data_IF_232288085415
#
_entry.id   IF_232288085415
#
_cell.length_a   1.000
_cell.length_b   1.000
_cell.length_c   1.000
_cell.angle_alpha   90.00
_cell.angle_beta   90.00
_cell.angle_gamma   90.00
#
_symmetry.space_group_name_H-M   'P 1'
#
loop_
_entity.id
_entity.type
_entity.pdbx_description
1 polymer ?
#
# COMPACT_ATOMS: atom_id res chain seq x y z
N UNK A 1 -10.83 49.77 9.83
CA UNK A 1 -11.23 48.49 9.78
C UNK A 1 -10.78 48.08 8.59
N UNK A 2 -9.18 47.07 9.14
CA UNK A 2 -8.03 46.05 8.30
C UNK A 2 -7.57 45.76 8.97
N UNK A 3 -8.21 44.69 9.90
CA UNK A 3 -7.66 43.42 10.78
C UNK A 3 -8.64 42.02 10.60
N UNK A 4 -8.73 41.25 9.42
CA UNK A 4 -9.42 39.84 9.41
C UNK A 4 -8.74 38.84 8.03
N UNK A 5 -7.74 38.78 7.75
CA UNK A 5 -7.33 37.93 6.95
C UNK A 5 -6.18 37.06 7.10
N UNK A 6 -5.58 37.42 7.87
CA UNK A 6 -4.31 36.96 8.08
C UNK A 6 -4.00 35.74 8.80
N UNK A 7 -4.91 34.68 8.82
CA UNK A 7 -5.08 33.61 9.56
C UNK A 7 -5.24 31.82 8.83
N UNK A 8 -5.24 32.18 7.60
CA UNK A 8 -5.75 31.11 6.41
C UNK A 8 -4.36 30.14 5.51
N UNK A 9 -3.17 32.16 5.40
CA UNK A 9 -2.10 31.15 4.32
C UNK A 9 -1.48 30.51 5.31
N UNK A 10 -1.49 30.11 6.67
CA UNK A 10 -0.16 29.44 7.50
C UNK A 10 -0.22 27.80 7.27
N UNK A 11 -1.32 27.48 6.82
CA UNK A 11 -1.81 25.58 6.92
C UNK A 11 -1.91 25.14 5.72
N UNK A 12 -0.64 24.08 6.11
CA UNK A 12 -0.86 23.74 4.19
C UNK A 12 -1.91 22.54 4.70
N UNK A 13 -2.44 21.84 3.80
CA UNK A 13 -2.96 20.29 4.21
C UNK A 13 -2.94 19.32 2.94
N UNK A 14 -2.20 18.29 2.91
CA UNK A 14 -2.01 17.17 1.94
C UNK A 14 -2.35 16.27 2.41
N UNK A 15 -3.19 15.19 1.77
CA UNK A 15 -3.60 13.28 2.24
C UNK A 15 -3.27 12.27 0.90
N UNK A 16 -2.64 11.76 1.38
CA UNK A 16 -1.96 10.49 0.54
C UNK A 16 -3.32 9.03 0.68
N UNK A 17 -3.87 8.82 -0.17
CA UNK A 17 -4.64 7.30 0.36
C UNK A 17 -3.93 5.83 0.46
N UNK A 18 -4.21 5.15 1.20
CA UNK A 18 -4.14 3.85 1.48
C UNK A 18 -3.57 3.35 -0.03
N UNK A 19 -3.22 2.13 -0.46
CA UNK A 19 -3.74 1.02 -1.17
C UNK A 19 -3.51 -0.13 -0.98
N UNK A 20 -4.49 -1.02 -1.93
CA UNK A 20 -4.12 -2.32 -2.16
C UNK A 20 -3.92 -2.93 -3.95
N UNK A 21 -2.80 -4.27 -3.66
CA UNK A 21 -2.87 -4.26 -5.06
C UNK A 21 -3.37 -5.54 -4.96
N UNK A 22 -4.31 -5.44 -5.86
CA UNK A 22 -5.42 -6.31 -6.33
C UNK A 22 -4.88 -7.86 -7.43
N UNK A 23 -3.93 -7.01 -7.92
CA UNK A 23 -2.98 -8.21 -9.18
C UNK A 23 -1.66 -7.85 -9.44
N UNK A 24 -0.20 -8.64 -9.30
CA UNK A 24 0.52 -7.88 -10.01
C UNK A 24 1.98 -8.23 -8.98
N UNK A 25 1.36 -8.64 -7.35
CA UNK A 25 2.85 -8.92 -6.21
C UNK A 25 3.89 -9.51 -6.92
N UNK A 26 5.06 -9.32 -6.83
CA UNK A 26 6.14 -9.82 -7.84
C UNK A 26 6.21 -10.04 -8.96
N UNK A 27 4.90 -10.49 -9.84
CA UNK A 27 5.56 -10.36 -11.14
C UNK A 27 5.43 -8.61 -11.73
N UNK A 28 5.44 -7.13 -10.78
CA UNK A 28 5.54 -6.71 -11.36
C UNK A 28 7.11 -6.04 -11.45
N UNK A 29 8.45 -6.81 -10.45
CA UNK A 29 9.55 -6.71 -10.86
C UNK A 29 10.43 -7.69 -11.81
N UNK A 30 9.04 -8.13 -12.91
CA UNK A 30 9.64 -8.95 -14.02
C UNK A 30 9.14 -8.49 -15.03
N UNK A 31 8.31 -6.89 -15.36
CA UNK A 31 7.80 -6.16 -16.51
C UNK A 31 6.25 -7.39 -16.35
N UNK A 32 5.97 -7.86 -15.82
CA UNK A 32 4.61 -8.02 -15.72
C UNK A 32 3.49 -6.70 -15.31
N UNK A 33 2.32 -6.76 -16.07
CA UNK A 33 1.20 -5.72 -15.31
C UNK A 33 0.73 -6.50 -13.49
N UNK A 34 0.47 -4.95 -13.15
CA UNK A 34 -0.49 -5.12 -12.20
C UNK A 34 -1.38 -3.79 -11.83
N UNK A 35 -2.38 -4.22 -11.32
CA UNK A 35 -3.35 -3.50 -10.59
C UNK A 35 -3.02 -3.01 -9.34
N UNK A 36 -3.24 -2.20 -9.24
CA UNK A 36 -3.40 -1.66 -7.92
C UNK A 36 -4.68 -0.57 -7.58
N UNK A 37 -5.83 -0.12 -6.79
CA UNK A 37 -6.37 0.72 -5.95
C UNK A 37 -6.50 1.38 -4.86
N UNK A 38 -6.70 2.74 -4.90
CA UNK A 38 -6.53 3.37 -3.14
C UNK A 38 -7.79 2.65 -2.47
N UNK A 39 -7.21 2.85 -1.20
CA UNK A 39 -8.20 2.69 -0.20
C UNK A 39 -9.47 3.97 0.47
N UNK A 40 -10.22 3.92 1.48
CA UNK A 40 -10.81 4.71 1.78
C UNK A 40 -10.13 5.22 2.91
N UNK A 41 -8.81 4.26 3.61
CA UNK A 41 -8.00 4.86 4.54
C UNK A 41 -6.99 6.28 4.23
N UNK A 42 -6.86 6.67 5.07
CA UNK A 42 -5.66 7.72 4.48
C UNK A 42 -4.76 8.36 5.52
N UNK A 43 -3.54 8.79 4.84
CA UNK A 43 -2.39 9.63 5.69
C UNK A 43 -2.98 11.29 5.40
N UNK A 44 -3.17 11.95 6.32
CA UNK A 44 -3.05 13.30 6.35
C UNK A 44 -1.96 14.04 7.12
N UNK A 45 -1.33 14.98 6.26
CA UNK A 45 -0.17 15.96 6.72
C UNK A 45 -1.08 17.15 6.79
N UNK A 46 -0.94 17.80 8.15
CA UNK A 46 -1.36 19.64 8.33
C UNK A 46 0.64 19.78 8.48
N UNK A 47 0.95 21.09 8.14
CA UNK A 47 1.93 21.59 8.58
C UNK A 47 1.40 23.70 8.73
N UNK A 48 1.80 23.83 9.70
CA UNK A 48 1.47 25.23 9.91
C UNK A 48 2.72 25.82 10.38
N UNK A 49 3.15 26.92 9.30
CA UNK A 49 4.71 27.36 9.63
C UNK A 49 4.70 28.41 10.62
N UNK A 50 5.71 28.37 11.07
CA UNK A 50 6.11 28.69 12.68
C UNK A 50 7.56 28.96 12.87
N UNK A 51 8.15 30.36 12.23
CA UNK A 51 9.31 30.85 12.60
C UNK A 51 9.86 30.94 13.84
N UNK A 52 9.45 30.99 14.93
CA UNK A 52 9.91 30.66 16.41
C UNK A 52 10.29 29.47 16.96
N UNK A 53 10.13 28.70 16.15
CA UNK A 53 10.47 27.16 16.80
C UNK A 53 12.17 26.80 16.06
N UNK A 54 12.32 27.69 14.77
CA UNK A 54 13.62 27.31 14.28
C UNK A 54 13.86 26.06 13.41
N UNK A 55 12.99 25.09 13.98
CA UNK A 55 12.98 23.68 12.98
C UNK A 55 11.28 23.47 12.53
N UNK A 56 11.46 21.90 11.63
CA UNK A 56 9.99 21.31 11.91
C UNK A 56 10.10 20.89 12.59
N UNK A 57 8.81 20.67 13.63
CA UNK A 57 8.60 19.98 14.45
C UNK A 57 7.33 18.57 14.15
N UNK A 58 7.57 17.58 15.09
CA UNK A 58 6.40 16.29 14.62
C UNK A 58 5.37 16.52 15.39
N UNK A 59 3.97 16.86 15.35
CA UNK A 59 2.84 16.46 16.46
C UNK A 59 2.27 15.22 15.61
N UNK A 60 2.61 14.19 16.24
CA UNK A 60 1.81 12.71 16.12
C UNK A 60 2.37 11.81 17.14
N UNK A 61 1.32 10.88 17.30
CA UNK A 61 1.85 10.08 18.45
C UNK A 61 1.85 8.54 18.06
N UNK A 62 2.70 7.47 18.05
CA UNK A 62 2.18 6.43 17.43
C UNK A 62 3.26 5.39 18.38
N UNK A 63 3.81 3.99 18.16
CA UNK A 63 4.34 3.51 18.27
C UNK A 63 6.01 3.83 17.79
N UNK A 64 6.89 3.52 18.10
CA UNK A 64 8.67 3.98 18.61
C UNK A 64 8.73 3.85 17.13
N UNK A 65 8.99 3.01 16.62
CA UNK A 65 9.31 2.54 15.11
C UNK A 65 8.77 3.56 13.89
N UNK A 66 6.97 3.88 14.33
CA UNK A 66 6.46 4.45 13.00
C UNK A 66 7.21 6.16 13.31
N UNK A 67 7.10 6.61 14.64
CA UNK A 67 7.52 7.83 15.47
C UNK A 67 8.83 8.07 14.31
N UNK A 68 9.93 6.99 14.60
CA UNK A 68 11.27 7.56 13.92
C UNK A 68 11.01 7.22 12.56
N UNK A 69 10.08 6.49 11.79
CA UNK A 69 10.62 6.66 10.64
C UNK A 69 9.51 8.05 9.76
N UNK A 70 8.61 8.36 10.42
CA UNK A 70 7.77 9.81 10.19
C UNK A 70 9.23 10.76 10.26
N UNK A 71 9.72 10.94 11.51
CA UNK A 71 10.68 11.84 11.95
C UNK A 71 12.01 11.88 10.55
N UNK A 72 12.46 10.24 9.78
CA UNK A 72 13.10 10.10 9.06
C UNK A 72 12.45 10.88 7.73
N UNK A 73 11.68 10.74 7.43
CA UNK A 73 11.13 11.59 6.17
C UNK A 73 10.96 12.82 6.34
N UNK A 74 10.54 13.33 7.75
CA UNK A 74 10.97 14.82 7.40
C UNK A 74 12.78 15.05 7.18
N UNK A 75 12.96 14.69 8.37
CA UNK A 75 14.86 15.22 8.32
C UNK A 75 15.04 15.52 6.83
N UNK A 76 14.74 13.80 5.83
CA UNK A 76 14.92 13.73 4.58
C UNK A 76 14.17 14.71 3.40
N UNK A 77 13.31 15.51 3.60
CA UNK A 77 12.51 16.50 3.59
C UNK A 77 13.35 17.76 3.24
N UNK A 78 13.32 18.07 4.91
CA UNK A 78 14.71 19.31 5.37
C UNK A 78 15.86 19.15 4.54
N UNK A 79 16.42 18.03 4.29
CA UNK A 79 17.74 18.07 3.89
C UNK A 79 17.62 18.37 1.78
N UNK A 80 16.75 17.94 1.60
CA UNK A 80 16.57 17.76 0.33
C UNK A 80 15.84 19.07 -0.76
N UNK A 81 15.29 19.93 0.34
CA UNK A 81 14.62 21.42 -0.25
C UNK A 81 14.91 22.29 0.64
N UNK A 82 14.08 23.26 0.88
CA UNK A 82 14.16 24.20 1.69
C UNK A 82 12.63 24.41 2.21
N UNK A 83 12.71 23.81 3.50
CA UNK A 83 11.24 24.09 4.01
C UNK A 83 11.44 24.94 5.36
N UNK A 84 10.53 25.66 5.84
CA UNK A 84 10.54 26.54 6.42
C UNK A 84 9.92 26.29 7.97
N UNK A 85 10.84 26.78 8.61
CA UNK A 85 10.36 26.20 10.07
C UNK A 85 8.41 25.89 10.57
N UNK A 86 8.39 24.88 10.95
CA UNK A 86 7.08 25.16 11.62
C UNK A 86 6.84 23.63 12.21
N UNK A 87 5.32 23.04 12.24
CA UNK A 87 4.80 22.48 13.10
C UNK A 87 3.94 21.19 12.15
N UNK A 88 4.41 19.87 12.26
CA UNK A 88 3.58 18.42 10.94
C UNK A 88 2.52 18.26 12.00
N UNK A 89 1.07 17.77 11.63
CA UNK A 89 0.88 17.49 11.99
C UNK A 89 -0.05 16.14 11.99
N UNK A 90 -0.29 15.36 12.30
CA UNK A 90 -0.43 13.83 11.28
C UNK A 90 -2.00 13.33 11.83
N UNK A 91 -2.82 12.95 10.88
CA UNK A 91 -3.90 12.03 11.11
C UNK A 91 -3.92 11.12 10.01
N UNK A 92 -3.70 9.54 10.78
CA UNK A 92 -3.58 8.46 9.93
C UNK A 92 -5.08 7.21 10.46
N UNK A 93 -5.41 6.88 9.18
CA UNK A 93 -6.63 6.09 9.44
C UNK A 93 -5.86 4.83 8.69
N UNK A 94 -4.84 4.74 8.50
CA UNK A 94 -4.47 3.38 7.61
C UNK A 94 -3.83 2.41 8.82
N UNK A 95 -4.53 1.53 8.39
CA UNK A 95 -3.95 -0.12 9.88
C UNK A 95 -2.74 -0.21 9.23
N UNK A 96 -1.87 0.47 9.91
CA UNK A 96 -0.24 0.03 10.08
C UNK A 96 0.53 -1.04 9.72
N UNK A 97 0.89 -1.56 8.86
CA UNK A 97 1.81 -2.81 8.69
C UNK A 97 1.00 -4.14 8.48
N UNK A 98 -0.36 -3.58 7.11
CA UNK A 98 -0.80 -3.89 6.88
C UNK A 98 -1.05 -4.50 5.25
N UNK A 99 0.12 -4.14 5.00
CA UNK A 99 0.03 -4.00 3.37
C UNK A 99 -0.61 -3.35 2.64
N UNK A 100 -1.10 -2.23 3.02
CA UNK A 100 -2.06 -0.91 2.73
C UNK A 100 -0.97 0.29 1.98
N UNK A 101 0.07 0.09 2.41
CA UNK A 101 1.05 1.18 1.61
C UNK A 101 1.03 2.61 2.77
N UNK A 102 1.06 1.85 4.21
CA UNK A 102 1.43 3.43 5.20
C UNK A 102 2.45 4.12 4.81
N UNK A 103 3.99 3.12 4.19
CA UNK A 103 4.53 3.84 4.47
C UNK A 103 4.89 4.97 3.34
N UNK A 104 4.96 4.40 2.14
CA UNK A 104 4.45 5.59 0.97
C UNK A 104 3.32 6.33 1.05
N UNK A 105 2.24 6.05 1.83
CA UNK A 105 1.44 7.41 2.27
C UNK A 105 2.17 8.35 2.94
N UNK A 106 2.43 8.20 4.24
CA UNK A 106 3.18 8.87 5.21
C UNK A 106 4.05 10.21 4.33
N UNK A 107 5.25 9.01 3.24
CA UNK A 107 5.73 10.04 2.34
C UNK A 107 5.53 11.16 1.34
N UNK A 108 3.95 10.49 0.62
CA UNK A 108 3.79 11.32 -0.09
C UNK A 108 2.86 12.61 0.31
N UNK A 109 2.19 12.20 1.34
CA UNK A 109 1.32 13.04 2.52
C UNK A 109 2.19 14.13 2.87
N UNK A 110 3.52 13.60 3.60
CA UNK A 110 4.53 14.85 4.24
C UNK A 110 5.22 15.29 2.93
N UNK A 111 5.43 14.72 1.59
CA UNK A 111 6.29 15.97 0.82
C UNK A 111 5.40 16.97 0.36
N UNK A 112 4.18 16.11 0.01
CA UNK A 112 3.13 17.39 -0.66
C UNK A 112 2.83 18.52 0.25
N UNK A 113 2.68 17.91 1.50
CA UNK A 113 2.56 19.29 3.02
C UNK A 113 3.82 19.94 2.50
N UNK A 114 4.85 20.09 2.69
CA UNK A 114 6.09 20.43 2.50
C UNK A 114 6.77 21.54 1.41
N UNK A 115 6.37 20.94 0.22
CA UNK A 115 6.70 21.21 -1.18
C UNK A 115 5.65 21.67 -2.17
N UNK A 116 4.51 21.11 -1.61
CA UNK A 116 3.20 21.31 -2.69
C UNK A 116 3.18 20.16 -3.53
N UNK A 117 1.57 20.46 -4.39
CA UNK A 117 1.67 19.41 -4.94
C UNK A 117 2.79 18.76 -6.57
N UNK A 118 3.62 19.55 -6.56
CA UNK A 118 3.96 19.21 -8.25
C UNK A 118 5.97 18.61 -6.98
N UNK A 119 5.61 18.10 -6.34
CA UNK A 119 6.73 17.62 -5.41
C UNK A 119 6.97 16.11 -5.80
N UNK A 120 7.01 15.09 -7.18
CA UNK A 120 6.77 14.24 -7.26
C UNK A 120 8.27 13.55 -7.21
N UNK A 121 8.94 14.32 -7.54
CA UNK A 121 10.63 14.18 -7.76
C UNK A 121 11.15 14.02 -6.29
N UNK A 122 11.07 14.97 -5.76
CA UNK A 122 11.47 15.19 -4.09
C UNK A 122 10.72 13.47 -3.17
N UNK A 123 9.35 13.63 -3.81
CA UNK A 123 8.75 12.19 -2.95
C UNK A 123 9.03 10.83 -3.16
N UNK A 124 9.89 10.72 -5.02
CA UNK A 124 10.50 9.76 -5.26
C UNK A 124 11.68 9.65 -4.62
N UNK A 125 12.28 10.72 -4.48
CA UNK A 125 13.87 10.82 -3.73
C UNK A 125 13.31 10.45 -2.51
N UNK A 126 12.34 10.59 -1.58
CA UNK A 126 12.45 9.94 -0.13
C UNK A 126 12.07 8.42 -0.40
N UNK A 127 11.01 8.18 -1.45
CA UNK A 127 10.61 6.80 -1.36
C UNK A 127 12.11 5.61 -1.56
N UNK A 128 13.12 6.02 -2.44
CA UNK A 128 13.90 5.60 -2.82
C UNK A 128 15.15 5.24 -1.52
N UNK A 129 15.16 6.62 -1.26
CA UNK A 129 16.01 5.93 0.79
C UNK A 129 15.63 5.55 1.50
N UNK A 130 14.12 5.54 1.57
CA UNK A 130 13.58 5.27 2.94
C UNK A 130 13.02 3.64 2.35
N UNK A 131 12.88 3.13 1.50
CA UNK A 131 12.58 2.04 0.85
C UNK A 131 12.68 1.24 -0.27
N UNK A 132 13.95 1.36 -0.36
CA UNK A 132 15.64 0.78 -1.26
C UNK A 132 14.91 -0.85 -1.96
N UNK A 133 14.86 -0.89 -2.79
CA UNK A 133 14.33 -1.78 -4.03
C UNK A 133 12.85 -2.13 -3.84
N UNK A 134 11.74 -1.57 -3.70
CA UNK A 134 10.90 -1.33 -4.26
C UNK A 134 10.30 -1.22 -5.76
N UNK A 135 8.92 -1.93 -5.88
CA UNK A 135 8.62 -2.16 -7.22
C UNK A 135 8.42 -0.96 -7.92
N UNK A 136 7.81 0.21 -6.98
CA UNK A 136 7.10 1.79 -7.87
C UNK A 136 5.69 1.39 -7.52
N UNK A 137 4.93 0.34 -7.65
CA UNK A 137 3.08 0.08 -7.80
C UNK A 137 2.58 0.93 -6.82
N UNK A 138 3.27 1.15 -5.23
CA UNK A 138 2.69 1.43 -3.82
C UNK A 138 2.36 2.58 -4.51
N UNK A 139 4.06 3.27 -4.67
CA UNK A 139 3.99 5.10 -5.10
C UNK A 139 3.22 5.37 -6.14
N UNK A 140 3.32 4.79 -7.30
CA UNK A 140 1.98 5.21 -8.13
C UNK A 140 0.84 5.37 -8.00
N UNK A 141 0.48 4.10 -7.26
CA UNK A 141 -1.07 3.77 -6.98
C UNK A 141 -1.62 4.70 -6.10
N UNK A 142 -0.79 5.52 -4.60
CA UNK A 142 -0.94 6.11 -3.74
C UNK A 142 -0.92 7.87 -4.25
N UNK A 143 0.25 7.98 -5.43
CA UNK A 143 0.48 8.90 -5.90
C UNK A 143 -0.57 9.47 -6.49
N UNK A 144 -0.99 9.14 -7.54
CA UNK A 144 -2.04 8.68 -8.14
C UNK A 144 -3.60 9.67 -7.63
N UNK A 145 -3.90 8.83 -6.73
CA UNK A 145 -5.21 8.05 -6.01
C UNK A 145 -6.41 7.75 -6.42
N UNK A 146 -6.20 6.98 -7.74
CA UNK A 146 -7.20 6.21 -8.72
C UNK A 146 -6.16 5.03 -8.76
N UNK A 147 -7.18 3.99 -9.05
CA UNK A 147 -7.00 2.98 -9.81
C UNK A 147 -6.10 2.70 -11.23
N UNK A 148 -5.02 1.92 -11.10
CA UNK A 148 -4.33 1.97 -11.92
C UNK A 148 -3.81 0.85 -12.40
N UNK A 149 -3.52 0.57 -13.78
CA UNK A 149 -2.04 -0.57 -14.33
C UNK A 149 -0.55 0.13 -14.43
N UNK A 150 -0.03 -0.94 -13.88
CA UNK A 150 1.41 -0.63 -13.30
C UNK A 150 2.34 -1.77 -14.33
N UNK A 151 3.22 -1.17 -15.00
CA UNK A 151 4.24 -1.84 -15.98
C UNK A 151 5.06 -1.48 -15.41
N UNK A 152 6.48 -2.25 -14.72
CA UNK A 152 7.58 -1.49 -14.01
C UNK A 152 8.17 -0.71 -15.52
N UNK A 153 9.04 0.28 -14.89
CA UNK A 153 9.81 1.50 -15.81
C UNK A 153 8.73 1.88 -17.02
N UNK A 154 7.77 1.85 -17.20
CA UNK A 154 6.27 2.80 -18.06
C UNK A 154 5.82 3.58 -17.23
N UNK A 155 5.29 4.48 -17.81
CA UNK A 155 3.89 5.56 -16.85
C UNK A 155 2.87 5.11 -16.79
N UNK A 156 2.23 4.83 -15.05
CA UNK A 156 1.02 3.78 -14.89
C UNK A 156 -0.36 4.48 -15.61
N UNK A 157 -1.12 4.08 -16.25
CA UNK A 157 -2.27 3.84 -17.01
C UNK A 157 -3.62 3.73 -16.07
N UNK A 158 -4.66 4.53 -15.90
CA UNK A 158 -6.04 5.03 -15.40
C UNK A 158 -6.84 3.56 -15.95
N UNK A 159 -7.26 2.46 -14.65
CA UNK A 159 -8.07 1.49 -15.15
C UNK A 159 -9.23 1.81 -14.79
N UNK A 160 -10.13 1.16 -15.81
CA UNK A 160 -11.50 1.60 -15.44
C UNK A 160 -12.39 0.21 -14.75
N UNK A 161 -12.43 0.08 -13.48
CA UNK A 161 -12.92 -1.10 -12.54
C UNK A 161 -14.28 -0.18 -12.12
N UNK A 162 -14.84 -1.30 -12.30
CA UNK A 162 -16.20 -1.35 -11.02
C UNK A 162 -15.82 -0.46 -9.60
N UNK A 163 -16.70 0.69 -9.36
CA UNK A 163 -16.14 1.01 -8.33
C UNK A 163 -16.62 0.82 -6.75
N UNK A 164 -17.82 -0.22 -7.08
CA UNK A 164 -17.72 -1.42 -5.61
C UNK A 164 -17.17 -2.53 -5.34
N UNK A 165 -15.77 -2.45 -6.46
CA UNK A 165 -14.79 -4.00 -6.87
C UNK A 165 -14.84 -4.06 -5.46
N UNK A 166 -14.23 -3.44 -4.20
CA UNK A 166 -13.96 -3.55 -3.02
C UNK A 166 -15.13 -4.03 -2.41
N UNK A 167 -16.40 -3.25 -2.74
CA UNK A 167 -17.24 -3.46 -1.72
C UNK A 167 -17.50 -4.81 -1.35
N UNK A 168 -17.70 -4.61 0.43
CA UNK A 168 -18.13 -5.98 0.66
C UNK A 168 -16.67 -6.83 0.94
N UNK A 169 -15.47 -6.31 0.59
CA UNK A 169 -14.14 -6.92 0.74
C UNK A 169 -13.87 -6.56 2.21
N UNK A 170 -12.90 -7.82 2.74
CA UNK A 170 -12.42 -8.30 3.92
C UNK A 170 -10.45 -8.13 3.83
N UNK A 171 -10.24 -7.61 4.83
CA UNK A 171 -8.48 -7.98 4.98
C UNK A 171 -8.44 -8.65 6.42
N UNK A 172 -8.09 -9.83 6.40
CA UNK A 172 -7.72 -10.88 7.25
C UNK A 172 -6.39 -10.84 7.24
N UNK A 173 -6.01 -10.62 9.43
CA UNK A 173 -4.61 -10.76 9.42
C UNK A 173 -4.12 -12.12 10.29
N UNK A 174 -3.69 -13.12 9.08
CA UNK A 174 -2.97 -14.04 9.27
C UNK A 174 -1.47 -14.06 10.66
N UNK A 175 -1.05 -12.91 10.59
CA UNK A 175 0.02 -12.56 11.53
C UNK A 175 1.07 -12.65 10.75
N UNK A 176 2.49 -11.97 11.55
CA UNK A 176 3.43 -11.64 10.90
C UNK A 176 4.32 -12.58 10.31
N UNK A 177 4.36 -12.07 8.62
CA UNK A 177 5.27 -13.24 8.57
C UNK A 177 6.86 -13.39 9.14
N UNK A 178 7.72 -14.65 9.56
CA UNK A 178 8.90 -14.82 9.74
C UNK A 178 9.75 -13.82 8.80
N UNK A 179 9.73 -13.81 7.37
CA UNK A 179 10.44 -13.42 6.54
C UNK A 179 10.51 -12.23 6.34
N UNK A 180 11.24 -11.21 6.23
CA UNK A 180 10.88 -9.48 5.65
C UNK A 180 10.66 -9.64 4.11
N UNK A 181 9.81 -8.50 3.84
CA UNK A 181 9.81 -8.02 2.55
C UNK A 181 11.41 -8.23 1.45
N UNK A 182 12.36 -7.25 1.63
CA UNK A 182 13.49 -7.59 0.67
C UNK A 182 14.00 -8.92 0.79
N UNK A 183 13.76 -9.98 1.52
CA UNK A 183 14.39 -11.63 1.74
C UNK A 183 13.16 -11.97 1.02
N UNK A 184 12.01 -11.97 0.89
CA UNK A 184 11.06 -12.51 -0.33
C UNK A 184 11.26 -12.34 -1.50
N UNK A 185 11.66 -10.95 -1.79
CA UNK A 185 12.03 -10.35 -2.76
C UNK A 185 13.43 -10.98 -3.31
N UNK A 186 14.62 -11.03 -2.90
CA UNK A 186 15.54 -11.48 -3.18
C UNK A 186 15.34 -13.07 -3.62
N UNK A 187 14.83 -13.90 -2.28
CA UNK A 187 14.62 -15.17 -2.64
C UNK A 187 13.46 -15.16 -4.51
N UNK A 188 12.65 -14.56 -4.14
CA UNK A 188 11.99 -15.12 -5.77
C UNK A 188 12.61 -14.66 -7.31
N UNK A 189 13.65 -13.36 -6.44
CA UNK A 189 14.78 -12.78 -7.98
C UNK A 189 15.49 -14.07 -8.54
N UNK A 190 15.99 -14.61 -6.92
CA UNK A 190 16.87 -15.39 -7.29
C UNK A 190 16.07 -16.84 -8.04
N UNK A 191 15.32 -16.91 -8.18
CA UNK A 191 14.64 -18.23 -8.53
C UNK A 191 13.86 -17.67 -9.73
N UNK A 192 13.98 -16.58 -10.40
CA UNK A 192 12.80 -16.33 -11.18
C UNK A 192 12.78 -17.44 -12.66
N UNK A 193 13.45 -18.47 -13.48
CA UNK A 193 13.26 -19.33 -14.00
C UNK A 193 12.38 -20.44 -14.26
N UNK A 194 12.27 -21.28 -12.19
CA UNK A 194 11.71 -21.80 -12.14
C UNK A 194 10.41 -21.42 -11.49
N UNK A 195 10.19 -19.89 -11.34
CA UNK A 195 8.65 -19.22 -11.22
C UNK A 195 8.11 -18.47 -12.30
N UNK A 196 8.70 -18.11 -13.29
CA UNK A 196 8.17 -17.59 -14.51
C UNK A 196 6.99 -17.84 -15.04
N UNK A 197 6.58 -19.55 -15.12
CA UNK A 197 4.62 -19.37 -15.04
C UNK A 197 3.90 -19.17 -13.98
N UNK A 198 4.29 -18.99 -12.71
CA UNK A 198 3.74 -18.94 -12.08
C UNK A 198 3.36 -16.89 -12.17
N UNK A 199 4.45 -16.32 -11.88
CA UNK A 199 4.71 -14.84 -12.32
C UNK A 199 4.04 -14.20 -13.01
N UNK A 200 4.06 -15.17 -14.56
CA UNK A 200 3.08 -14.96 -15.70
C UNK A 200 1.41 -15.31 -15.60
N UNK A 201 1.11 -15.68 -14.58
CA UNK A 201 -0.42 -16.04 -14.59
C UNK A 201 -0.76 -14.90 -13.85
N UNK A 202 -0.13 -14.53 -12.97
CA UNK A 202 -0.36 -13.51 -12.52
C UNK A 202 -0.26 -11.72 -13.21
N UNK A 203 0.65 -12.04 -14.08
CA UNK A 203 0.31 -10.55 -14.66
C UNK A 203 -0.86 -10.81 -15.96
N UNK A 204 -1.03 -12.43 -16.01
CA UNK A 204 -2.41 -12.78 -16.97
C UNK A 204 -3.93 -12.34 -16.66
N UNK A 205 -3.71 -12.27 -14.98
CA UNK A 205 -5.08 -11.81 -14.28
C UNK A 205 -5.28 -10.73 -14.18
N UNK A 206 -4.32 -10.02 -13.99
CA UNK A 206 -4.24 -8.57 -14.47
C UNK A 206 -5.21 -7.70 -15.91
N UNK A 207 -4.92 -8.77 -17.21
CA UNK A 207 -5.09 -8.59 -18.18
C UNK A 207 -7.09 -8.61 -18.20
N UNK A 208 -6.89 -10.13 -17.47
CA UNK A 208 -8.21 -10.15 -17.19
C UNK A 208 -9.26 -9.60 -16.07
N UNK A 209 -8.61 -8.69 -15.23
CA UNK A 209 -9.04 -7.83 -14.21
C UNK A 209 -9.95 -7.25 -15.67
N UNK A 210 -8.77 -6.27 -16.14
CA UNK A 210 -9.17 -5.13 -17.03
C UNK A 210 -10.06 -5.34 -18.02
N UNK A 211 -10.65 -6.57 -18.80
CA UNK A 211 -11.30 -7.36 -19.47
C UNK A 211 -12.40 -7.58 -18.71
N UNK A 212 -12.97 -7.34 -17.86
CA UNK A 212 -14.12 -7.01 -16.73
C UNK A 212 -14.33 -8.61 -16.28
N UNK A 213 -13.35 -9.42 -16.22
CA UNK A 213 -13.27 -10.93 -15.97
C UNK A 213 -14.10 -11.16 -14.37
N UNK A 214 -14.38 -11.76 -13.91
CA UNK A 214 -15.14 -12.83 -12.94
C UNK A 214 -13.93 -12.51 -11.75
N UNK A 215 -14.58 -11.50 -10.95
CA UNK A 215 -13.25 -11.02 -9.77
C UNK A 215 -12.82 -11.72 -8.93
N UNK A 216 -13.78 -13.10 -8.63
CA UNK A 216 -13.63 -13.88 -7.50
C UNK A 216 -12.83 -14.75 -8.22
N UNK A 217 -13.40 -15.27 -9.35
CA UNK A 217 -11.94 -16.30 -10.35
C UNK A 217 -10.75 -15.81 -10.72
N UNK A 218 -10.53 -14.52 -10.41
CA UNK A 218 -9.32 -13.86 -10.68
C UNK A 218 -8.82 -14.11 -9.40
N UNK A 219 -9.35 -13.75 -8.13
CA UNK A 219 -8.69 -14.25 -7.14
C UNK A 219 -8.20 -15.42 -6.89
N UNK A 220 -9.12 -16.62 -7.33
CA UNK A 220 -8.74 -17.64 -7.35
C UNK A 220 -7.08 -18.01 -7.91
N UNK A 221 -7.32 -17.42 -9.25
CA UNK A 221 -6.40 -18.03 -9.77
C UNK A 221 -5.06 -17.49 -9.71
N UNK A 222 -5.20 -15.41 -9.22
CA UNK A 222 -3.97 -15.22 -8.58
C UNK A 222 -3.27 -16.38 -7.26
N UNK A 223 -4.33 -16.69 -6.40
CA UNK A 223 -3.96 -17.01 -5.21
C UNK A 223 -3.46 -19.08 -5.11
N UNK A 224 -3.69 -19.58 -6.31
CA UNK A 224 -2.92 -20.80 -6.59
C UNK A 224 -1.46 -20.46 -7.24
N UNK A 225 -1.36 -19.23 -8.06
CA UNK A 225 0.14 -18.70 -8.30
C UNK A 225 0.60 -18.03 -7.36
N UNK A 226 0.13 -17.05 -6.53
CA UNK A 226 1.33 -17.10 -5.27
C UNK A 226 1.61 -18.62 -4.43
N UNK A 227 0.44 -19.45 -4.06
CA UNK A 227 1.30 -20.15 -3.34
C UNK A 227 2.16 -21.03 -4.11
N UNK A 228 2.05 -21.48 -5.38
CA UNK A 228 3.26 -21.61 -6.39
C UNK A 228 4.34 -21.12 -6.39
N UNK A 229 4.24 -19.90 -5.96
CA UNK A 229 5.96 -18.95 -5.96
C UNK A 229 6.22 -19.22 -4.39
N UNK A 230 5.72 -20.20 -3.35
CA UNK A 230 6.26 -20.29 -2.29
C UNK A 230 6.01 -19.25 -1.23
N UNK A 231 5.21 -18.09 -1.68
CA UNK A 231 5.02 -16.89 -0.53
C UNK A 231 3.86 -16.87 0.10
N UNK A 232 3.11 -18.15 0.38
CA UNK A 232 1.87 -18.29 1.18
C UNK A 232 1.90 -19.38 2.09
N UNK A 233 2.00 -18.63 3.41
CA UNK A 233 2.29 -19.46 4.61
C UNK A 233 1.00 -20.67 4.44
N UNK A 234 1.30 -21.80 5.34
CA UNK A 234 0.34 -22.89 5.61
C UNK A 234 -0.74 -22.46 6.65
N UNK A 235 -0.62 -21.16 7.70
CA UNK A 235 -1.56 -20.56 8.25
C UNK A 235 -2.59 -20.31 7.35
N UNK A 236 -2.05 -18.89 6.52
CA UNK A 236 -3.09 -18.71 5.37
C UNK A 236 -3.39 -19.46 4.31
N UNK A 237 -2.92 -20.68 3.80
CA UNK A 237 -3.57 -21.88 2.65
C UNK A 237 -4.68 -22.22 3.88
N UNK A 238 -4.64 -22.72 5.12
CA UNK A 238 -5.56 -23.12 5.48
C UNK A 238 -7.14 -22.07 5.82
N UNK A 239 -6.71 -20.71 6.20
CA UNK A 239 -7.63 -19.89 6.25
C UNK A 239 -8.22 -19.14 4.84
N UNK A 240 -7.53 -19.24 3.76
CA UNK A 240 -7.87 -19.33 2.37
C UNK A 240 -8.74 -20.83 1.73
N UNK A 241 -8.35 -21.01 1.93
CA UNK A 241 -9.46 -22.75 1.46
C UNK A 241 -10.76 -22.56 2.82
N UNK A 242 -10.64 -22.47 3.81
CA UNK A 242 -11.99 -22.15 4.72
C UNK A 242 -12.58 -21.13 3.64
N UNK A 243 -12.53 -20.06 3.51
CA UNK A 243 -12.63 -19.07 2.49
C UNK A 243 -13.50 -19.31 1.24
N UNK A 244 -12.81 -20.59 0.92
CA UNK A 244 -13.20 -20.85 -0.71
C UNK A 244 -13.87 -21.82 -0.25
N UNK A 245 -13.99 -22.82 0.59
CA UNK A 245 -15.02 -24.05 1.00
C UNK A 245 -16.75 -23.07 1.38
N UNK A 246 -16.55 -21.65 1.65
CA UNK A 246 -17.57 -21.42 2.12
C UNK A 246 -18.39 -20.27 0.95
N UNK A 247 -17.48 -20.44 -0.46
CA UNK A 247 -17.93 -19.90 -1.77
C UNK A 247 -17.26 -18.69 -1.48
N UNK A 248 -16.56 -18.32 -1.04
CA UNK A 248 -15.36 -16.76 -1.23
C UNK A 248 -14.42 -17.04 -1.85
N UNK A 249 -13.97 -16.19 -2.13
CA UNK A 249 -11.94 -16.13 -2.90
C UNK A 249 -11.10 -15.21 -1.73
N UNK A 250 -10.02 -15.70 -2.06
CA UNK A 250 -9.11 -14.95 -0.97
C UNK A 250 -7.93 -15.21 -1.90
N UNK A 251 -7.01 -14.13 -2.00
CA UNK A 251 -5.40 -14.48 -1.19
C UNK A 251 -4.63 -13.81 -0.54
N UNK A 252 -3.42 -13.61 -0.67
CA UNK A 252 -2.60 -12.97 0.02
C UNK A 252 -2.10 -11.19 -0.57
N UNK A 253 -2.28 -10.34 0.64
CA UNK A 253 -1.71 -9.19 -0.06
C UNK A 253 -0.41 -8.49 0.16
N UNK A 254 0.38 -7.94 -0.54
CA UNK A 254 1.55 -7.58 -0.43
C UNK A 254 2.47 -9.05 -0.72
N UNK A 255 3.89 -8.59 0.00
CA UNK A 255 5.35 -10.01 0.03
C UNK A 255 4.65 -11.04 0.55
N UNK A 256 3.37 -11.33 1.24
CA UNK A 256 3.28 -12.60 1.86
C UNK A 256 4.39 -13.16 3.16
N UNK A 257 4.22 -14.50 3.20
CA UNK A 257 5.27 -15.22 3.57
C UNK A 257 5.21 -16.68 3.56
N UNK A 258 6.41 -16.97 3.67
CA UNK A 258 6.81 -18.39 3.64
C UNK A 258 6.55 -19.36 5.01
N UNK A 259 6.56 -18.50 6.17
CA UNK A 259 6.37 -19.27 7.25
C UNK A 259 6.00 -18.21 8.17
N UNK A 260 5.21 -18.68 9.52
CA UNK A 260 5.02 -17.98 10.50
C UNK A 260 3.25 -17.83 9.99
N UNK A 261 2.64 -16.34 9.70
CA UNK A 261 1.70 -15.70 9.20
C UNK A 261 2.40 -15.12 7.52
N UNK A 262 0.80 -14.44 6.63
CA UNK A 262 1.13 -14.01 5.19
C UNK A 262 0.79 -12.22 5.50
N UNK A 263 0.89 -11.79 6.38
CA UNK A 263 0.60 -10.83 6.54
C UNK A 263 -1.21 -10.92 6.86
N UNK A 264 -1.89 -9.68 5.67
CA UNK A 264 -3.21 -9.88 5.18
C UNK A 264 -3.64 -10.31 3.88
N UNK A 265 -4.75 -11.02 4.18
CA UNK A 265 -5.69 -12.08 3.04
C UNK A 265 -6.30 -11.01 2.29
N UNK A 266 -6.58 -10.92 1.68
CA UNK A 266 -7.74 -10.05 1.45
C UNK A 266 -8.81 -11.24 0.38
N UNK A 267 -10.26 -10.89 1.46
CA UNK A 267 -11.36 -11.95 1.02
C UNK A 267 -12.64 -10.98 0.20
N UNK A 268 -12.77 -11.80 -0.75
CA UNK A 268 -14.29 -11.43 -1.43
C UNK A 268 -15.34 -12.39 -1.56
N UNK A 269 -16.57 -11.68 -1.27
CA UNK A 269 -18.19 -12.94 -1.45
C UNK A 269 -18.06 -13.46 -0.43
N UNK A 270 -17.50 -13.17 0.96
CA UNK A 270 -17.82 -13.97 2.41
C UNK A 270 -17.97 -12.81 3.24
N UNK A 271 -19.11 -13.29 4.03
CA UNK A 271 -19.61 -12.08 5.49
C UNK A 271 -18.50 -12.58 6.40
N UNK A 272 -18.32 -11.60 6.66
CA UNK A 272 -17.02 -11.78 8.39
C UNK A 272 -17.63 -12.29 9.62
N UNK A 273 -18.82 -12.84 9.43
CA UNK A 273 -19.28 -13.73 10.25
C UNK A 273 -18.43 -15.17 10.16
N UNK A 274 -18.40 -15.34 8.65
CA UNK A 274 -17.57 -16.66 8.35
C UNK A 274 -16.18 -16.99 8.93
N UNK A 275 -15.51 -16.05 9.30
CA UNK A 275 -14.39 -15.85 9.25
C UNK A 275 -13.94 -16.49 10.63
N UNK A 276 -12.96 -17.30 11.05
CA UNK A 276 -12.56 -17.72 12.29
C UNK A 276 -12.14 -16.87 13.37
N UNK A 277 -12.98 -16.21 14.29
CA UNK A 277 -12.24 -15.38 15.36
C UNK A 277 -11.02 -15.50 15.95
N UNK A 278 -10.10 -16.46 15.84
CA UNK A 278 -8.78 -16.07 16.35
C UNK A 278 -8.18 -15.17 15.18
N UNK A 279 -8.46 -14.63 13.85
CA UNK A 279 -8.12 -13.71 12.55
C UNK A 279 -8.99 -12.13 13.04
N UNK A 280 -8.46 -11.20 13.17
CA UNK A 280 -8.38 -10.07 13.23
C UNK A 280 -9.01 -9.55 11.63
N UNK A 281 -10.16 -9.09 11.70
CA UNK A 281 -10.87 -8.59 10.76
C UNK A 281 -10.71 -6.53 9.83
N UNK A 282 -10.48 -6.33 9.10
CA UNK A 282 -10.66 -4.50 8.12
C UNK A 282 -11.76 -5.20 7.49
N UNK A 283 -13.00 -4.12 7.57
CA UNK A 283 -13.69 -4.56 6.67
C UNK A 283 -13.03 -3.38 5.82
N UNK A 284 -13.19 -3.75 4.37
CA UNK A 284 -12.97 -2.39 3.16
C UNK A 284 -14.69 -1.60 2.51
N UNK A 285 -15.18 -1.75 3.69
CA UNK A 285 -16.51 -1.05 3.45
C UNK A 285 -16.14 1.03 3.00
N UNK A 286 -16.38 0.89 1.86
CA UNK A 286 -16.77 2.01 1.31
C UNK A 286 -18.21 3.06 1.77
#
# INVERSE_FOLDING_TARGET
MLHAHAGLENKITATAPGKIILTGEYAVLFGYPGIAVPTPYSVTAHFEKNASIGDVVLNWNADEEWMKYVEDIINLCVSIGSVSPGTITIENTIPLNKGMGSSTAFIIAITKCLFGEDCEEQAVMVEDTLNPGHSGIDFAAIWNGEPITFVKDEVPEFVDLPSDILSGALLIDTGKPDQQTPELVKWVRSRKQELEEPLKIIGQCCKKLQQSGDFSAIIREHNAAQQSLGIVSDKAKDLITKIEQEGGAAKVVGAGGRTGGSGMVLAVGIDASKIPNEYPVISLNT
#
